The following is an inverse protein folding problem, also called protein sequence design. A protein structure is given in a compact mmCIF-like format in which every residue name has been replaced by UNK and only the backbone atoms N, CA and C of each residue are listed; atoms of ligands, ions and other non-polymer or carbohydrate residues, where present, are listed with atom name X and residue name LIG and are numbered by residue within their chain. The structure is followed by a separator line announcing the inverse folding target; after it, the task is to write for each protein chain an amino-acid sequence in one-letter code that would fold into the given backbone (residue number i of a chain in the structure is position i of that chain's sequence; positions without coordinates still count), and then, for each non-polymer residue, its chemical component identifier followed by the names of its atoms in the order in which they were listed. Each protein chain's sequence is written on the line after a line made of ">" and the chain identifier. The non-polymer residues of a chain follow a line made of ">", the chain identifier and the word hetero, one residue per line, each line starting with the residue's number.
data_IF_369199757450
#
_entry.id   IF_369199757450
#
_cell.length_a   1.000
_cell.length_b   1.000
_cell.length_c   1.000
_cell.angle_alpha   90.00
_cell.angle_beta   90.00
_cell.angle_gamma   90.00
#
_symmetry.space_group_name_H-M   'P 1'
#
loop_
_entity.id
_entity.type
_entity.pdbx_description
1 polymer ?
#
# COMPACT_ATOMS: atom_id res chain seq x y z
N UNK A 1 3.79 -1.06 27.92
CA UNK A 1 3.32 0.52 28.12
C UNK A 1 3.61 1.67 27.77
N UNK A 2 2.88 2.63 27.49
CA UNK A 2 3.58 4.01 27.96
C UNK A 2 2.60 4.87 28.54
N UNK A 3 3.72 5.87 29.48
CA UNK A 3 2.67 6.50 30.58
C UNK A 3 2.20 7.89 29.51
N UNK A 4 3.07 8.17 28.79
CA UNK A 4 2.76 9.23 27.98
C UNK A 4 1.42 9.41 27.28
N UNK A 5 1.29 7.88 26.41
CA UNK A 5 0.18 7.29 25.83
C UNK A 5 -1.11 7.13 26.74
N UNK A 6 -0.66 6.60 27.81
CA UNK A 6 -1.65 6.61 28.80
C UNK A 6 -2.30 8.15 29.63
N UNK A 7 -1.45 9.00 29.77
CA UNK A 7 -1.65 10.25 30.07
C UNK A 7 -2.40 11.33 28.92
N UNK A 8 -2.51 10.90 27.72
CA UNK A 8 -2.99 10.96 26.79
C UNK A 8 -4.59 10.85 26.67
N UNK A 9 -4.61 9.36 27.07
CA UNK A 9 -6.04 8.92 26.78
C UNK A 9 -6.95 9.17 28.17
N UNK A 10 -5.92 9.73 29.49
CA UNK A 10 -6.52 10.08 30.62
C UNK A 10 -7.34 11.50 29.98
N UNK A 11 -6.82 12.04 29.68
CA UNK A 11 -6.96 13.62 28.89
C UNK A 11 -8.19 14.13 27.86
N UNK A 12 -7.88 13.05 26.90
CA UNK A 12 -8.79 12.61 26.39
C UNK A 12 -9.81 12.48 26.55
N UNK A 13 -10.18 11.64 27.71
CA UNK A 13 -11.64 11.16 28.31
C UNK A 13 -11.98 12.29 28.93
N UNK A 14 -11.35 12.76 30.12
CA UNK A 14 -11.44 13.91 30.49
C UNK A 14 -12.01 15.60 30.02
N UNK A 15 -10.58 15.55 28.94
CA UNK A 15 -11.66 16.81 27.99
C UNK A 15 -13.13 16.89 27.35
N UNK A 16 -13.02 15.64 26.89
CA UNK A 16 -14.03 15.27 25.65
C UNK A 16 -15.39 14.96 26.36
N UNK A 17 -15.89 14.82 27.67
CA UNK A 17 -16.32 14.25 28.14
C UNK A 17 -17.87 14.22 28.16
N UNK A 18 -18.13 15.49 27.84
CA UNK A 18 -19.24 16.22 27.84
C UNK A 18 -19.54 16.13 26.32
N UNK A 19 -19.09 15.57 25.47
CA UNK A 19 -19.14 15.25 23.67
C UNK A 19 -19.71 13.67 24.22
N UNK A 20 -19.35 12.69 24.97
CA UNK A 20 -20.23 11.60 24.90
C UNK A 20 -21.60 11.33 24.60
N UNK A 21 -22.58 12.24 25.70
CA UNK A 21 -24.21 12.33 25.35
C UNK A 21 -24.35 12.72 24.37
N UNK A 22 -23.84 13.59 23.16
CA UNK A 22 -24.10 13.60 21.98
C UNK A 22 -23.35 12.76 21.31
N UNK A 23 -23.09 12.16 20.95
CA UNK A 23 -22.25 10.83 20.12
C UNK A 23 -21.16 11.53 19.22
N UNK A 24 -20.56 12.40 19.73
CA UNK A 24 -19.39 13.36 19.03
C UNK A 24 -17.64 12.53 19.78
N UNK A 25 -17.96 11.97 20.96
CA UNK A 25 -16.72 11.41 21.53
C UNK A 25 -17.55 9.95 22.29
N UNK A 26 -16.14 9.15 22.16
CA UNK A 26 -16.59 7.71 22.78
C UNK A 26 -15.08 8.11 23.90
N UNK A 27 -15.64 7.22 25.41
CA UNK A 27 -14.71 6.81 26.04
C UNK A 27 -14.10 5.99 26.00
N UNK A 28 -12.79 6.09 26.17
CA UNK A 28 -11.17 4.91 25.71
C UNK A 28 -10.80 4.52 26.80
N UNK A 29 -10.45 2.96 27.04
CA UNK A 29 -9.24 2.49 27.93
C UNK A 29 -8.15 3.44 27.87
N UNK A 30 -7.58 3.73 29.47
CA UNK A 30 -6.49 4.60 29.47
C UNK A 30 -5.63 3.59 30.04
N UNK A 31 -5.12 2.65 29.24
CA UNK A 31 -4.29 1.12 29.58
C UNK A 31 -3.07 1.46 28.84
N UNK A 32 -2.33 2.91 28.61
CA UNK A 32 -0.93 3.46 28.20
C UNK A 32 -0.40 2.22 26.57
N UNK A 33 -1.81 1.91 26.48
CA UNK A 33 -1.41 0.89 24.83
C UNK A 33 -2.14 1.92 23.46
N UNK A 34 -1.10 2.08 22.89
CA UNK A 34 -1.45 3.10 21.61
C UNK A 34 -2.57 1.92 20.55
N UNK A 35 -3.48 2.43 19.54
CA UNK A 35 -4.20 1.62 18.58
C UNK A 35 -4.81 2.61 18.41
N UNK A 36 -6.32 1.93 17.08
CA UNK A 36 -7.39 2.64 16.82
C UNK A 36 -8.19 3.37 17.51
N UNK A 37 -8.51 2.63 18.52
CA UNK A 37 -9.61 3.17 19.69
C UNK A 37 -8.59 4.77 20.19
N UNK A 38 -7.50 4.85 20.20
CA UNK A 38 -6.73 5.91 20.72
C UNK A 38 -6.94 6.88 19.75
N UNK A 39 -6.06 6.33 18.05
CA UNK A 39 -6.35 7.37 16.96
C UNK A 39 -7.70 8.27 17.14
N UNK A 40 -8.72 7.20 16.90
CA UNK A 40 -9.58 7.94 16.50
C UNK A 40 -10.42 8.56 17.82
N UNK A 41 -9.76 8.43 18.80
CA UNK A 41 -10.63 9.84 19.95
C UNK A 41 -9.29 10.79 19.33
N UNK A 42 -8.54 10.82 19.43
CA UNK A 42 -7.32 11.86 18.83
C UNK A 42 -8.24 12.90 17.35
N UNK A 43 -8.81 11.68 16.36
CA UNK A 43 -9.37 12.27 15.57
C UNK A 43 -10.71 12.64 15.77
N UNK A 44 -11.40 12.53 16.55
CA UNK A 44 -12.74 12.98 16.75
C UNK A 44 -12.38 13.91 17.64
N UNK A 45 -11.61 14.32 18.62
CA UNK A 45 -11.30 15.38 19.20
C UNK A 45 -10.88 16.25 18.43
N UNK A 46 -10.01 16.19 17.50
CA UNK A 46 -9.31 17.47 16.28
C UNK A 46 -11.06 17.70 16.12
N UNK A 47 -12.02 17.02 15.16
CA UNK A 47 -12.84 17.01 14.58
C UNK A 47 -13.61 17.84 15.66
N UNK A 48 -13.74 17.97 16.94
CA UNK A 48 -14.90 18.94 17.99
C UNK A 48 -14.10 19.83 18.04
N UNK A 49 -12.99 20.12 18.03
CA UNK A 49 -11.92 21.37 18.06
C UNK A 49 -12.10 22.28 16.81
N UNK A 50 -12.50 21.41 15.53
CA UNK A 50 -12.44 22.28 13.81
C UNK A 50 -13.98 22.78 14.11
N UNK A 51 -15.29 22.38 15.13
CA UNK A 51 -16.23 22.45 14.81
C UNK A 51 -17.35 21.56 13.68
N UNK A 52 -16.88 20.32 13.85
CA UNK A 52 -17.19 19.33 13.21
C UNK A 52 -17.92 18.30 14.02
N UNK A 53 -19.26 18.20 13.69
CA UNK A 53 -20.42 17.53 14.06
C UNK A 53 -21.41 16.70 12.99
N UNK A 54 -21.76 15.58 12.87
CA UNK A 54 -21.19 14.46 13.43
C UNK A 54 -19.89 14.35 13.68
N UNK A 55 -18.89 14.04 14.49
CA UNK A 55 -17.86 13.18 13.99
C UNK A 55 -17.83 11.90 13.38
N UNK A 56 -16.80 11.29 13.09
CA UNK A 56 -16.11 10.38 12.39
C UNK A 56 -14.78 9.74 12.94
N UNK A 57 -14.41 8.49 12.44
CA UNK A 57 -13.43 8.01 12.66
C UNK A 57 -12.20 7.91 11.71
N UNK A 58 -12.32 9.17 11.28
CA UNK A 58 -11.40 8.99 10.27
C UNK A 58 -11.43 11.20 9.82
N UNK A 59 -9.93 11.18 8.83
CA UNK A 59 -9.76 12.56 9.16
C UNK A 59 -10.05 12.58 7.40
N UNK A 60 -11.48 12.81 7.06
CA UNK A 60 -11.77 12.89 5.98
C UNK A 60 -12.16 14.65 5.00
N UNK A 61 -12.34 14.81 4.12
CA UNK A 61 -12.36 15.77 3.06
C UNK A 61 -13.40 17.32 4.27
N UNK A 62 -13.84 16.70 4.99
CA UNK A 62 -14.47 17.88 6.01
C UNK A 62 -13.63 18.67 6.63
N UNK A 63 -12.74 17.60 7.39
CA UNK A 63 -11.59 18.14 8.22
C UNK A 63 -10.50 18.35 7.71
N UNK A 64 -9.87 17.86 6.26
CA UNK A 64 -9.30 18.50 5.64
C UNK A 64 -9.22 20.02 5.36
N UNK A 65 -10.27 20.48 5.18
CA UNK A 65 -10.91 21.33 4.95
C UNK A 65 -10.67 22.96 6.10
N UNK A 66 -10.97 22.05 7.01
CA UNK A 66 -11.15 22.60 8.05
C UNK A 66 -9.75 23.28 8.88
N UNK A 67 -9.07 21.97 8.98
CA UNK A 67 -7.42 22.21 9.72
C UNK A 67 -6.68 23.44 9.07
N UNK A 68 -6.15 23.97 10.19
CA UNK A 68 -4.95 25.21 9.65
C UNK A 68 -3.88 24.57 10.57
N UNK A 69 -2.40 24.75 9.22
CA UNK A 69 -1.25 23.92 9.34
C UNK A 69 -0.98 25.03 10.68
N UNK A 70 -0.62 23.57 11.65
CA UNK A 70 0.41 24.98 12.62
C UNK A 70 1.65 24.76 12.66
N UNK A 71 2.27 25.74 13.41
CA UNK A 71 3.49 26.16 13.46
C UNK A 71 4.03 26.32 15.06
N UNK A 72 5.49 26.87 15.09
CA UNK A 72 5.78 26.76 16.56
C UNK A 72 5.02 28.05 17.06
N UNK A 73 4.82 28.06 18.40
CA UNK A 73 4.27 29.35 18.76
C UNK A 73 4.82 30.96 19.13
N UNK A 74 4.33 31.68 19.38
CA UNK A 74 5.45 32.81 20.24
C UNK A 74 5.67 32.26 21.26
N UNK A 75 6.73 32.58 22.31
CA UNK A 75 7.07 31.69 23.64
C UNK A 75 6.04 32.02 24.71
N UNK A 76 5.26 32.79 24.72
CA UNK A 76 4.35 33.06 25.58
C UNK A 76 3.04 32.46 25.07
N UNK A 77 2.88 32.22 24.28
CA UNK A 77 1.36 31.30 23.15
C UNK A 77 0.77 30.41 24.76
N UNK A 78 -0.48 30.56 24.82
CA UNK A 78 -1.73 30.00 25.34
C UNK A 78 -1.35 28.67 25.34
N UNK A 79 -1.61 27.57 25.80
CA UNK A 79 -2.12 25.78 25.31
C UNK A 79 -3.20 26.09 24.88
N UNK A 80 -3.48 25.03 24.24
CA UNK A 80 -4.51 25.00 23.09
C UNK A 80 -4.96 23.17 23.20
N UNK A 81 -5.92 23.10 22.78
CA UNK A 81 -6.46 21.56 22.76
C UNK A 81 -5.74 21.27 21.58
N UNK A 82 -5.89 21.82 20.56
CA UNK A 82 -5.54 21.15 19.33
C UNK A 82 -3.52 21.06 18.96
N UNK A 83 -2.96 21.56 19.97
CA UNK A 83 -1.74 21.19 20.34
C UNK A 83 -1.67 20.28 21.57
N UNK A 84 -2.52 20.00 22.18
CA UNK A 84 -2.40 18.51 22.85
C UNK A 84 -2.81 17.28 22.16
N UNK A 85 -3.66 17.31 20.97
CA UNK A 85 -4.39 16.70 20.39
C UNK A 85 -2.47 15.93 19.26
N UNK A 86 -2.24 17.26 18.71
CA UNK A 86 -0.68 17.11 17.88
C UNK A 86 0.24 16.56 18.67
N UNK A 87 0.32 16.66 20.28
CA UNK A 87 1.66 16.30 20.93
C UNK A 87 0.89 14.73 20.95
N UNK A 88 -0.17 14.59 21.86
CA UNK A 88 -0.69 13.29 22.01
C UNK A 88 -0.50 12.78 20.54
N UNK A 89 -0.96 12.83 19.09
CA UNK A 89 -0.39 11.68 18.45
C UNK A 89 1.23 11.86 18.10
N UNK A 90 2.05 12.73 18.40
CA UNK A 90 3.34 12.23 18.34
C UNK A 90 3.62 11.15 19.17
N UNK A 91 2.91 11.13 20.58
CA UNK A 91 3.46 10.13 21.44
C UNK A 91 3.07 8.95 20.81
N UNK A 92 2.25 8.91 20.42
CA UNK A 92 1.27 7.66 19.73
C UNK A 92 1.82 6.80 18.57
N UNK A 93 2.94 7.80 17.37
CA UNK A 93 3.63 7.75 16.59
C UNK A 93 4.93 7.17 17.21
N UNK A 94 4.98 7.62 18.82
CA UNK A 94 6.68 6.75 19.06
C UNK A 94 7.27 8.45 18.83
N UNK A 95 6.89 9.34 18.57
CA UNK A 95 7.81 10.60 18.40
C UNK A 95 7.69 11.19 19.84
N UNK A 96 8.74 11.60 20.56
CA UNK A 96 8.79 13.05 21.37
C UNK A 96 8.89 13.90 21.56
N UNK A 97 7.51 14.73 21.74
CA UNK A 97 7.50 15.90 21.39
C UNK A 97 7.84 16.93 22.93
N UNK A 98 8.83 16.15 23.33
CA UNK A 98 9.44 16.71 24.52
C UNK A 98 8.64 17.48 25.79
N UNK A 99 7.06 16.89 26.00
CA UNK A 99 6.13 17.30 26.47
C UNK A 99 5.00 17.30 26.04
N UNK A 100 3.80 17.44 27.81
CA UNK A 100 2.18 17.32 26.65
C UNK A 100 1.52 18.66 27.71
N UNK A 101 1.71 19.71 26.95
CA UNK A 101 1.44 20.96 27.65
C UNK A 101 0.86 21.83 26.73
N UNK A 102 -0.01 21.60 25.90
CA UNK A 102 -0.97 21.86 24.67
C UNK A 102 -0.10 23.31 24.14
N UNK A 103 1.43 23.38 24.13
CA UNK A 103 2.23 24.59 23.51
C UNK A 103 2.93 23.83 22.48
N UNK A 104 2.73 24.42 21.38
CA UNK A 104 3.41 24.42 20.50
C UNK A 104 5.10 24.95 20.49
N UNK A 105 6.05 24.30 20.94
CA UNK A 105 7.54 24.82 21.41
C UNK A 105 8.44 24.29 20.53
N UNK A 106 9.68 24.83 21.22
CA UNK A 106 11.07 24.32 20.33
C UNK A 106 11.04 22.38 19.89
N UNK A 107 10.49 21.65 21.42
CA UNK A 107 10.87 20.40 21.22
C UNK A 107 9.78 19.62 20.30
N UNK A 108 8.48 20.00 20.31
CA UNK A 108 7.46 19.88 19.12
C UNK A 108 7.85 20.29 17.97
N UNK A 109 8.21 21.21 17.30
CA UNK A 109 8.88 21.68 16.68
C UNK A 109 10.01 20.79 15.87
N UNK A 110 10.81 19.74 16.70
CA UNK A 110 12.25 19.38 16.42
C UNK A 110 11.00 17.85 16.23
N UNK A 111 10.37 17.71 17.20
CA UNK A 111 9.30 15.87 16.76
C UNK A 111 9.03 16.06 15.36
N UNK A 112 8.62 17.39 15.24
CA UNK A 112 7.75 17.71 13.62
C UNK A 112 8.60 17.61 12.62
N UNK A 113 9.88 18.13 12.84
CA UNK A 113 11.04 17.83 11.97
C UNK A 113 11.66 16.46 12.07
N UNK A 114 11.73 15.37 12.80
CA UNK A 114 12.31 14.31 12.72
C UNK A 114 10.94 13.44 12.22
N UNK A 115 9.77 13.52 12.33
CA UNK A 115 8.83 13.14 11.42
C UNK A 115 8.54 13.57 10.27
N UNK A 116 8.95 14.80 9.43
CA UNK A 116 8.72 15.26 8.33
C UNK A 116 10.34 14.43 7.48
N UNK A 117 11.38 14.34 7.81
CA UNK A 117 12.67 13.69 7.72
C UNK A 117 12.40 12.11 7.18
N UNK A 118 11.60 11.07 8.77
CA UNK A 118 11.07 10.11 8.39
C UNK A 118 9.97 9.56 7.34
N UNK A 119 9.35 10.52 7.08
CA UNK A 119 8.38 10.80 5.87
C UNK A 119 8.86 10.79 5.21
N UNK A 120 10.23 11.09 4.77
CA UNK A 120 10.98 11.42 3.22
C UNK A 120 10.76 12.91 2.69
N UNK A 121 10.23 13.88 3.34
CA UNK A 121 9.63 15.01 2.50
C UNK A 121 10.51 15.81 2.50
N UNK A 122 10.47 16.55 1.30
CA UNK A 122 11.92 17.01 0.30
C UNK A 122 11.95 18.77 1.29
N UNK A 123 10.67 18.94 2.06
CA UNK A 123 10.74 20.49 3.00
C UNK A 123 10.52 19.68 4.69
N UNK A 124 11.52 20.07 5.67
CA UNK A 124 11.79 19.66 7.05
C UNK A 124 11.53 21.11 7.82
N UNK A 125 10.76 21.86 7.57
CA UNK A 125 10.59 23.28 8.23
C UNK A 125 9.79 23.05 9.39
N UNK A 126 9.35 22.62 10.05
CA UNK A 126 8.72 21.83 11.30
C UNK A 126 6.90 22.82 11.11
N UNK A 127 7.05 22.68 10.39
CA UNK A 127 5.78 23.02 10.00
C UNK A 127 4.57 21.71 10.18
N UNK A 128 3.56 21.53 10.61
CA UNK A 128 2.29 20.97 10.45
C UNK A 128 0.97 20.71 9.87
N UNK A 129 1.22 20.63 8.28
CA UNK A 129 0.42 20.46 6.77
C UNK A 129 -0.77 19.70 7.45
N UNK A 130 -2.28 19.86 6.64
CA UNK A 130 -3.02 18.91 6.74
C UNK A 130 -2.39 17.56 6.79
N UNK A 131 -1.61 17.44 5.65
CA UNK A 131 -1.38 15.91 4.85
C UNK A 131 -0.47 15.17 6.09
N UNK A 132 0.42 15.92 6.84
CA UNK A 132 1.29 15.97 8.39
C UNK A 132 -0.08 15.53 9.30
N UNK A 133 -0.82 16.31 9.83
CA UNK A 133 -1.80 15.95 10.66
C UNK A 133 -2.34 14.57 10.08
N UNK A 134 -2.88 14.51 9.58
CA UNK A 134 -3.85 13.60 8.94
C UNK A 134 -3.27 12.09 8.75
N UNK A 135 -1.80 12.24 8.44
CA UNK A 135 -0.75 11.13 8.78
C UNK A 135 -0.70 10.72 9.97
N UNK A 136 -0.10 11.93 10.95
CA UNK A 136 -0.57 11.46 12.61
C UNK A 136 -1.83 10.99 12.92
N UNK A 137 -3.05 11.07 12.61
CA UNK A 137 -4.17 10.41 12.75
C UNK A 137 -4.22 9.43 11.95
N UNK A 138 -4.04 8.44 11.75
CA UNK A 138 -3.95 7.22 11.74
C UNK A 138 -2.94 5.98 11.81
N UNK A 139 -3.27 5.14 11.56
CA UNK A 139 -1.90 3.70 11.86
C UNK A 139 -0.50 3.64 10.92
N UNK A 140 -0.73 4.61 10.14
CA UNK A 140 0.77 4.48 9.53
C UNK A 140 1.63 4.55 10.09
N UNK A 141 2.98 3.58 9.74
CA UNK A 141 4.50 3.95 10.70
C UNK A 141 4.88 4.63 9.79
N UNK A 142 5.97 5.36 10.20
CA UNK A 142 6.71 6.27 9.45
C UNK A 142 8.73 6.00 10.04
N UNK A 143 8.80 5.05 10.96
CA UNK A 143 9.76 4.31 10.54
C UNK A 143 10.09 2.83 10.51
N UNK A 144 11.02 2.31 10.31
CA UNK A 144 11.19 1.06 9.76
C UNK A 144 10.51 -0.09 11.40
N UNK A 145 9.66 -1.03 10.94
CA UNK A 145 9.00 -1.43 11.76
C UNK A 145 10.05 -3.31 11.67
N UNK A 146 9.78 -3.79 12.68
CA UNK A 146 10.15 -5.24 12.16
C UNK A 146 9.55 -6.08 11.16
N UNK A 147 10.79 -6.93 10.36
CA UNK A 147 10.41 -6.75 9.11
C UNK A 147 10.55 -6.57 7.78
N UNK A 148 10.39 -5.03 8.10
CA UNK A 148 10.71 -4.29 6.99
C UNK A 148 11.71 -4.06 6.49
N UNK A 149 11.99 -4.05 5.15
CA UNK A 149 13.13 -3.32 3.98
C UNK A 149 13.61 -2.08 4.16
N UNK A 150 14.67 -1.83 4.15
CA UNK A 150 15.47 -0.33 4.01
C UNK A 150 14.99 -0.06 3.06
N UNK A 151 15.63 -0.78 1.39
CA UNK A 151 15.13 -0.48 0.08
C UNK A 151 14.01 0.04 -0.19
N UNK A 152 12.91 -0.90 0.36
CA UNK A 152 11.55 -0.55 0.30
C UNK A 152 11.00 0.70 0.88
N UNK A 153 11.39 1.06 2.43
CA UNK A 153 11.83 2.28 3.30
C UNK A 153 12.28 3.79 2.55
N UNK A 154 13.20 3.72 1.76
CA UNK A 154 13.33 4.15 0.47
C UNK A 154 12.96 4.79 -0.47
N UNK A 155 12.00 3.54 -0.89
CA UNK A 155 11.04 4.09 -1.77
C UNK A 155 9.67 4.23 -1.40
N UNK A 156 9.09 4.55 -0.49
CA UNK A 156 8.22 4.94 0.27
C UNK A 156 8.43 6.24 0.51
N UNK A 157 9.86 6.53 1.10
CA UNK A 157 10.29 7.88 1.46
C UNK A 157 10.36 8.64 0.55
N UNK A 158 10.98 8.47 -0.60
CA UNK A 158 11.44 8.69 -2.28
C UNK A 158 9.54 9.29 -2.98
N UNK A 159 8.50 8.39 -2.47
CA UNK A 159 6.62 8.53 -3.00
C UNK A 159 6.23 9.16 -2.65
N UNK A 160 7.05 9.95 -0.64
CA UNK A 160 6.39 10.65 -0.27
C UNK A 160 6.75 12.20 -0.73
N UNK A 161 8.36 12.06 -0.86
CA UNK A 161 9.05 13.18 -1.28
C UNK A 161 8.61 13.93 -2.37
N UNK A 162 8.35 13.00 -3.73
CA UNK A 162 7.97 13.24 -5.18
C UNK A 162 6.19 13.51 -5.52
N UNK A 163 5.43 12.86 -4.65
CA UNK A 163 4.35 12.78 -5.44
C UNK A 163 3.38 12.95 -4.18
N UNK A 164 3.16 13.10 -2.49
CA UNK A 164 2.38 13.39 -2.35
C UNK A 164 1.52 14.49 -2.21
N UNK A 165 2.58 15.57 -2.94
CA UNK A 165 1.51 16.87 -2.39
C UNK A 165 0.48 16.72 -3.57
N UNK A 166 0.91 15.83 -4.21
CA UNK A 166 -0.25 15.65 -6.16
C UNK A 166 -1.09 14.64 -5.44
N UNK A 167 -1.00 13.83 -5.13
CA UNK A 167 -1.92 12.88 -4.33
C UNK A 167 -3.08 13.21 -3.34
N UNK A 168 -2.41 13.68 -2.64
CA UNK A 168 -2.77 14.52 -1.42
C UNK A 168 -3.06 13.55 -0.20
N UNK A 169 -1.66 12.70 0.35
CA UNK A 169 -1.51 11.51 1.38
C UNK A 169 0.18 11.26 1.60
N UNK A 170 0.36 10.83 2.24
CA UNK A 170 1.58 10.11 3.06
C UNK A 170 1.27 8.79 2.57
N UNK A 171 2.35 8.17 2.32
CA UNK A 171 2.19 6.48 2.33
C UNK A 171 3.14 5.99 3.67
N UNK A 172 2.70 5.40 4.64
CA UNK A 172 4.21 4.81 5.57
C UNK A 172 5.25 4.16 5.16
N UNK A 173 6.03 4.65 5.80
CA UNK A 173 7.51 4.34 5.76
C UNK A 173 8.10 3.12 6.46
N UNK A 174 7.18 2.07 6.62
CA UNK A 174 7.57 1.19 7.42
C UNK A 174 8.50 0.18 7.01
N UNK A 175 8.81 0.59 5.12
CA UNK A 175 9.71 -0.73 4.82
C UNK A 175 8.88 -2.44 4.64
N UNK A 176 7.57 -2.15 4.49
CA UNK A 176 6.62 -3.07 4.33
C UNK A 176 5.92 -2.89 2.66
N UNK A 177 6.38 -3.67 2.00
CA UNK A 177 5.56 -3.28 0.71
C UNK A 177 4.02 -3.75 0.57
N UNK A 178 3.30 -2.74 0.96
CA UNK A 178 2.35 -3.06 0.95
C UNK A 178 0.57 -2.10 -0.01
N UNK A 179 -0.42 -2.78 0.09
CA UNK A 179 -1.50 -1.82 -0.62
C UNK A 179 -1.32 -0.04 -0.78
N UNK A 180 -0.99 0.44 0.15
CA UNK A 180 -0.39 2.01 0.01
C UNK A 180 0.57 2.32 -0.67
N UNK A 181 1.62 1.50 -0.45
CA UNK A 181 2.79 2.03 -1.45
C UNK A 181 2.37 0.85 -2.62
N UNK A 182 2.00 -0.10 -3.49
CA UNK A 182 1.51 -0.08 -4.65
C UNK A 182 0.76 0.84 -5.21
N UNK A 183 -0.56 1.68 -4.62
CA UNK A 183 -1.31 2.25 -5.22
C UNK A 183 -0.69 3.13 -5.07
N UNK A 184 -0.23 4.17 -4.85
CA UNK A 184 1.68 5.31 -4.41
C UNK A 184 2.06 5.28 -6.34
N UNK A 185 2.68 3.78 -5.71
CA UNK A 185 3.68 3.32 -7.06
C UNK A 185 2.61 3.61 -8.27
N UNK A 186 1.21 3.21 -8.75
CA UNK A 186 0.68 3.51 -9.76
C UNK A 186 0.02 4.78 -9.82
N UNK A 187 -0.27 5.11 -8.76
CA UNK A 187 -0.61 7.01 -8.96
C UNK A 187 0.48 7.79 -9.78
N UNK A 188 1.93 7.78 -9.06
CA UNK A 188 3.39 8.21 -9.34
C UNK A 188 3.27 7.48 -11.15
N UNK A 189 3.10 6.24 -11.43
CA UNK A 189 2.92 5.71 -12.67
C UNK A 189 2.18 6.39 -13.88
N UNK A 190 0.77 6.45 -13.12
CA UNK A 190 0.02 7.57 -14.00
C UNK A 190 0.24 9.00 -14.25
N UNK A 191 0.53 9.79 -13.30
CA UNK A 191 1.39 10.94 -12.93
C UNK A 191 2.53 11.13 -14.45
N UNK A 192 3.66 10.09 -14.23
CA UNK A 192 4.42 10.51 -15.02
C UNK A 192 4.33 10.35 -16.51
N UNK A 193 2.90 9.07 -16.54
CA UNK A 193 2.57 8.85 -18.25
C UNK A 193 1.68 10.07 -18.60
N UNK A 194 1.43 11.11 -17.63
CA UNK A 194 0.79 12.45 -18.34
C UNK A 194 -0.93 12.02 -17.79
N UNK A 195 -0.95 11.15 -17.16
CA UNK A 195 -2.65 11.35 -16.61
C UNK A 195 -2.93 12.63 -15.80
N UNK A 196 -3.99 13.43 -15.78
CA UNK A 196 -4.50 14.91 -15.08
C UNK A 196 -4.81 13.85 -13.36
N UNK A 197 -4.41 14.38 -12.63
CA UNK A 197 -5.32 14.09 -11.10
C UNK A 197 -6.50 13.40 -10.92
N UNK A 198 -7.55 14.03 -11.82
CA UNK A 198 -8.73 13.69 -11.41
C UNK A 198 -9.08 12.54 -12.55
N UNK A 199 -8.44 11.84 -12.85
CA UNK A 199 -9.02 10.55 -13.67
C UNK A 199 -7.53 9.57 -13.51
N UNK A 200 -6.37 10.28 -12.44
CA UNK A 200 -5.84 9.35 -11.98
C UNK A 200 -6.59 8.24 -10.49
N UNK A 201 -6.43 7.24 -10.61
CA UNK A 201 -7.43 6.61 -9.19
C UNK A 201 -6.47 5.19 -8.81
N UNK A 202 -5.17 5.27 -8.80
CA UNK A 202 -4.28 4.30 -8.03
C UNK A 202 -4.46 2.82 -8.89
N UNK A 203 -4.79 2.74 -10.05
CA UNK A 203 -5.75 1.46 -10.10
C UNK A 203 -4.45 0.89 -11.82
N UNK A 204 -4.44 -0.24 -11.79
CA UNK A 204 -3.42 -0.48 -12.93
C UNK A 204 -4.78 -0.92 -14.05
N UNK A 205 -5.54 0.03 -14.78
CA UNK A 205 -6.45 -0.38 -15.26
C UNK A 205 -6.28 0.02 -16.76
N UNK A 206 -7.32 -0.36 -17.66
CA UNK A 206 -7.02 0.49 -19.21
C UNK A 206 -6.27 1.58 -19.53
N UNK A 207 -7.17 2.98 -18.85
CA UNK A 207 -6.06 4.07 -18.77
C UNK A 207 -4.80 3.88 -18.82
N UNK A 208 -4.33 3.03 -17.54
CA UNK A 208 -3.36 2.98 -17.27
C UNK A 208 -1.96 1.75 -18.78
N UNK A 209 -3.01 0.82 -18.83
CA UNK A 209 -2.29 -0.13 -19.81
C UNK A 209 -2.22 0.77 -21.68
N UNK A 210 -3.23 1.35 -21.61
CA UNK A 210 -3.13 1.98 -23.21
C UNK A 210 -2.20 3.38 -22.86
N UNK A 211 -1.73 3.65 -22.12
CA UNK A 211 -0.67 5.03 -22.12
C UNK A 211 0.57 4.50 -21.59
N UNK A 212 1.25 3.52 -21.08
CA UNK A 212 1.95 2.75 -20.78
C UNK A 212 3.34 3.31 -21.58
N UNK A 213 4.38 3.43 -21.30
CA UNK A 213 5.73 3.72 -22.41
C UNK A 213 6.64 2.58 -22.16
N UNK A 214 7.04 1.47 -23.22
CA UNK A 214 7.90 0.79 -23.04
C UNK A 214 9.31 1.51 -22.49
N UNK A 215 9.75 0.68 -21.81
CA UNK A 215 11.63 1.31 -21.59
C UNK A 215 12.46 0.12 -21.66
N UNK A 216 13.23 0.60 -23.02
CA UNK A 216 14.26 -0.15 -23.61
C UNK A 216 15.56 0.16 -22.35
N UNK A 217 16.57 -0.44 -22.54
CA UNK A 217 17.86 -0.47 -21.99
C UNK A 217 18.90 0.64 -22.95
N UNK A 218 18.61 1.44 -23.99
CA UNK A 218 19.38 2.06 -24.91
C UNK A 218 18.36 3.77 -25.31
N UNK A 219 16.93 3.88 -24.38
CA UNK A 219 16.34 4.95 -24.92
C UNK A 219 16.42 6.10 -23.51
N UNK A 220 16.70 7.55 -24.61
CA UNK A 220 16.65 8.60 -23.17
C UNK A 220 15.69 8.83 -22.23
N UNK A 221 16.31 7.91 -21.37
CA UNK A 221 15.50 7.32 -19.94
C UNK A 221 14.89 8.22 -19.81
N UNK A 222 13.31 8.25 -19.64
CA UNK A 222 12.37 8.93 -18.96
C UNK A 222 12.93 8.55 -17.49
N UNK A 223 14.19 9.50 -16.86
CA UNK A 223 14.73 9.09 -15.40
C UNK A 223 13.15 8.52 -14.15
N UNK A 224 12.17 9.33 -14.21
CA UNK A 224 10.93 9.25 -13.41
C UNK A 224 10.74 7.82 -13.76
N UNK A 225 10.36 7.37 -15.04
CA UNK A 225 9.76 6.01 -15.10
C UNK A 225 10.80 5.34 -14.85
N UNK A 226 12.02 5.19 -14.98
CA UNK A 226 13.22 4.64 -14.51
C UNK A 226 13.24 4.09 -12.98
N UNK A 227 13.22 5.34 -12.60
CA UNK A 227 12.59 5.45 -10.88
C UNK A 227 11.78 4.62 -10.64
N UNK A 228 10.92 4.66 -11.15
CA UNK A 228 9.02 3.79 -10.35
C UNK A 228 9.39 2.39 -11.16
N UNK A 229 10.48 1.75 -11.69
CA UNK A 229 10.50 0.76 -12.36
C UNK A 229 11.50 0.21 -11.06
N UNK A 230 12.30 0.63 -11.05
CA UNK A 230 13.37 0.15 -9.98
C UNK A 230 13.13 0.37 -8.93
N UNK A 231 12.03 1.04 -8.16
CA UNK A 231 10.74 0.99 -7.47
C UNK A 231 10.36 -0.14 -7.09
N UNK A 232 9.60 -0.47 -7.85
CA UNK A 232 8.75 -2.08 -8.20
C UNK A 232 9.47 -2.86 -8.26
N UNK A 233 10.95 -3.15 -9.12
CA UNK A 233 11.60 -4.44 -8.42
C UNK A 233 11.93 -4.68 -7.08
N UNK A 234 12.28 -2.91 -6.39
CA UNK A 234 12.82 -3.43 -4.81
C UNK A 234 11.40 -4.04 -4.28
N UNK A 235 10.26 -3.40 -4.69
CA UNK A 235 9.04 -3.85 -3.54
C UNK A 235 8.63 -5.16 -4.18
N UNK A 236 9.35 -5.56 -5.22
CA UNK A 236 8.74 -6.93 -5.43
C UNK A 236 10.20 -8.29 -4.83
N UNK A 237 10.88 -7.49 -3.74
CA UNK A 237 11.74 -8.60 -3.48
C UNK A 237 13.31 -8.12 -4.05
N UNK A 238 13.79 -7.66 -5.35
CA UNK A 238 14.98 -7.48 -5.87
C UNK A 238 16.15 -6.81 -5.63
N UNK A 239 17.16 -7.33 -5.12
CA UNK A 239 18.11 -6.55 -4.11
C UNK A 239 18.71 -5.64 -5.28
N UNK A 240 18.08 -4.30 -4.81
CA UNK A 240 18.60 -3.04 -6.07
C UNK A 240 20.03 -2.74 -5.32
N UNK A 241 20.79 -2.46 -5.66
CA UNK A 241 21.79 -1.42 -4.62
C UNK A 241 21.12 -0.07 -4.53
N UNK A 242 20.98 1.26 -5.96
CA UNK A 242 20.45 2.55 -6.15
C UNK A 242 19.63 2.87 -7.04
N UNK A 243 19.21 3.58 -6.76
CA UNK A 243 17.68 4.27 -7.54
C UNK A 243 18.29 5.71 -7.98
N UNK A 244 18.98 5.19 -9.51
CA UNK A 244 19.74 5.88 -10.07
C UNK A 244 18.54 6.52 -11.20
N UNK A 245 17.56 6.22 -11.52
CA UNK A 245 16.70 6.35 -12.35
C UNK A 245 17.37 6.11 -13.98
N UNK A 246 18.57 5.49 -14.11
CA UNK A 246 19.55 5.19 -15.23
C UNK A 246 19.16 3.81 -15.70
N UNK A 247 18.47 3.33 -16.70
CA UNK A 247 18.53 1.85 -17.32
C UNK A 247 19.71 1.38 -17.46
N UNK A 248 20.34 1.24 -16.61
CA UNK A 248 22.05 0.66 -16.63
C UNK A 248 21.81 -1.21 -16.69
N UNK A 249 22.88 -1.67 -16.28
CA UNK A 249 23.13 -2.89 -16.54
C UNK A 249 22.57 -3.87 -15.25
N UNK A 250 22.57 -3.57 -14.24
CA UNK A 250 22.10 -3.43 -13.00
C UNK A 250 20.34 -3.71 -13.19
N UNK A 251 19.97 -2.56 -13.59
CA UNK A 251 18.25 -2.71 -14.30
C UNK A 251 17.84 -3.94 -14.60
N UNK A 252 18.55 -3.94 -15.84
CA UNK A 252 18.55 -4.93 -16.96
C UNK A 252 18.09 -6.45 -16.62
N UNK A 253 19.56 -6.60 -15.71
CA UNK A 253 19.66 -8.06 -15.29
C UNK A 253 18.38 -8.35 -14.42
N UNK A 254 18.11 -7.40 -13.45
CA UNK A 254 17.22 -7.44 -12.18
C UNK A 254 15.89 -8.02 -13.49
N UNK A 255 15.75 -6.93 -14.13
CA UNK A 255 14.06 -7.02 -14.72
C UNK A 255 14.39 -8.40 -15.42
N UNK A 256 15.41 -9.17 -16.05
CA UNK A 256 15.37 -10.56 -17.38
C UNK A 256 15.24 -11.39 -15.72
N UNK A 257 15.76 -11.34 -14.55
CA UNK A 257 15.20 -12.35 -13.97
C UNK A 257 14.24 -12.40 -13.06
N UNK A 258 13.25 -11.36 -12.94
CA UNK A 258 11.78 -11.04 -13.08
C UNK A 258 11.08 -11.47 -14.09
N UNK A 259 11.35 -11.38 -15.26
CA UNK A 259 10.52 -12.21 -16.29
C UNK A 259 10.66 -13.70 -16.47
N UNK A 260 11.95 -13.95 -16.16
CA UNK A 260 12.07 -15.53 -16.35
C UNK A 260 11.75 -16.12 -14.45
N UNK A 261 11.96 -16.06 -13.62
CA UNK A 261 10.87 -16.14 -12.59
C UNK A 261 9.01 -16.27 -12.56
N UNK A 262 8.65 -14.86 -13.45
CA UNK A 262 7.49 -14.81 -13.90
C UNK A 262 7.13 -15.80 -15.14
N UNK A 263 7.85 -16.14 -15.49
CA UNK A 263 7.70 -17.42 -16.65
C UNK A 263 7.40 -16.23 -18.00
N UNK A 264 7.50 -15.10 -18.08
CA UNK A 264 7.12 -13.87 -19.26
C UNK A 264 7.76 -15.19 -20.75
N UNK A 265 7.29 -14.66 -21.31
CA UNK A 265 7.49 -14.74 -22.95
C UNK A 265 8.78 -13.90 -23.64
N UNK A 266 9.12 -12.36 -22.92
CA UNK A 266 9.84 -11.71 -23.08
C UNK A 266 11.31 -12.19 -22.09
N UNK A 267 12.14 -12.08 -22.34
CA UNK A 267 13.46 -12.02 -21.55
C UNK A 267 14.74 -11.45 -21.73
N UNK A 268 14.33 -10.36 -22.08
CA UNK A 268 15.47 -9.50 -22.86
C UNK A 268 16.13 -8.47 -22.08
N UNK A 269 14.82 -8.28 -20.90
CA UNK A 269 15.27 -6.98 -19.80
C UNK A 269 14.77 -6.22 -20.43
N UNK A 270 13.94 -5.89 -21.58
CA UNK A 270 13.14 -4.76 -21.98
C UNK A 270 11.34 -4.77 -21.36
N UNK A 271 10.73 -3.81 -20.78
CA UNK A 271 9.74 -3.24 -19.61
C UNK A 271 9.13 -3.41 -21.16
N UNK A 272 7.69 -3.84 -21.04
CA UNK A 272 6.22 -3.47 -21.72
C UNK A 272 5.47 -3.84 -20.66
N UNK A 273 3.82 -3.52 -21.11
CA UNK A 273 2.69 -3.19 -20.79
C UNK A 273 2.87 -4.73 -19.60
N UNK A 274 2.75 -5.74 -20.07
CA UNK A 274 2.88 -6.89 -19.60
C UNK A 274 3.85 -7.28 -18.24
N UNK A 275 5.11 -6.85 -18.21
CA UNK A 275 6.25 -6.74 -17.46
C UNK A 275 5.78 -5.54 -16.15
N UNK A 276 5.35 -4.12 -16.95
CA UNK A 276 5.39 -3.23 -15.25
C UNK A 276 3.49 -3.97 -14.39
N UNK A 277 2.60 -4.28 -15.66
CA UNK A 277 1.41 -4.71 -15.33
C UNK A 277 1.54 -5.98 -13.85
N UNK A 278 2.54 -6.75 -14.61
CA UNK A 278 2.79 -8.31 -13.56
C UNK A 278 3.86 -7.52 -12.21
N UNK A 279 4.51 -6.85 -12.47
CA UNK A 279 5.32 -5.76 -10.90
C UNK A 279 4.25 -5.35 -10.36
N UNK A 280 2.99 -4.38 -10.78
CA UNK A 280 2.20 -3.75 -10.26
C UNK A 280 1.07 -4.18 -9.58
N UNK A 281 0.73 -5.45 -10.18
CA UNK A 281 -0.86 -5.97 -10.32
C UNK A 281 -0.64 -7.25 -9.92
N UNK A 282 -1.30 -8.04 -8.90
CA UNK A 282 -1.05 -9.32 -8.07
C UNK A 282 -1.71 -10.34 -9.42
N UNK A 283 -2.85 -9.79 -10.33
CA UNK A 283 -2.98 -10.73 -11.40
C UNK A 283 -2.47 -10.66 -12.83
N UNK A 284 -1.62 -9.48 -12.79
CA UNK A 284 -0.56 -9.39 -14.12
C UNK A 284 -1.29 -9.08 -15.07
N UNK A 285 -0.88 -9.02 -16.11
CA UNK A 285 -2.03 -9.07 -17.37
C UNK A 285 -2.82 -10.27 -17.53
N UNK A 286 -3.77 -9.93 -17.74
CA UNK A 286 -4.93 -11.20 -18.11
C UNK A 286 -5.12 -12.06 -18.81
N UNK A 287 -4.84 -10.80 -20.10
CA UNK A 287 -5.04 -11.41 -21.72
C UNK A 287 -3.22 -12.32 -21.70
N UNK A 288 -2.72 -12.30 -20.94
CA UNK A 288 -1.21 -13.43 -21.43
C UNK A 288 -2.21 -14.62 -21.72
N UNK A 289 -1.76 -15.30 -22.16
CA UNK A 289 -1.66 -17.15 -22.81
C UNK A 289 -1.31 -17.56 -21.50
N UNK A 290 -1.59 -18.85 -21.44
CA UNK A 290 -1.53 -19.49 -20.13
C UNK A 290 -1.64 -21.38 -20.46
N UNK A 291 -0.88 -22.11 -20.03
CA UNK A 291 -1.15 -23.49 -20.41
C UNK A 291 -1.40 -24.21 -19.14
N UNK A 292 -1.76 -23.95 -17.84
CA UNK A 292 -2.34 -24.36 -17.20
C UNK A 292 -3.53 -23.40 -16.35
N UNK A 293 -4.18 -23.70 -15.46
CA UNK A 293 -4.91 -22.91 -14.42
C UNK A 293 -5.43 -23.64 -12.80
N UNK A 294 -5.96 -23.04 -12.32
CA UNK A 294 -6.21 -23.78 -10.99
C UNK A 294 -8.30 -22.93 -10.27
N UNK A 295 -8.54 -24.05 -9.99
CA UNK A 295 -10.42 -24.19 -10.06
C UNK A 295 -10.69 -24.43 -8.61
N UNK A 296 -11.36 -24.49 -8.38
CA UNK A 296 -11.94 -25.00 -6.94
C UNK A 296 -13.61 -25.46 -7.64
N UNK A 297 -13.67 -25.37 -9.26
CA UNK A 297 -14.92 -26.58 -9.73
C UNK A 297 -14.20 -27.71 -9.73
N UNK A 298 -15.63 -29.15 -9.38
CA UNK A 298 -15.40 -30.17 -9.80
C UNK A 298 -15.56 -30.10 -11.44
N UNK A 299 -14.83 -30.38 -12.60
CA UNK A 299 -14.76 -30.44 -14.01
C UNK A 299 -15.38 -31.44 -14.45
N UNK A 300 -16.59 -31.45 -15.32
CA UNK A 300 -17.02 -32.06 -16.13
C UNK A 300 -16.23 -32.00 -18.00
N UNK A 301 -16.72 -33.17 -18.41
CA UNK A 301 -15.95 -33.36 -19.56
C UNK A 301 -16.03 -31.84 -20.25
N UNK A 302 -16.81 -31.33 -20.94
CA UNK A 302 -17.43 -30.58 -21.89
C UNK A 302 -16.45 -28.86 -21.20
N UNK A 303 -16.52 -29.08 -19.44
CA UNK A 303 -15.27 -27.70 -19.15
C UNK A 303 -14.12 -28.85 -19.30
N UNK A 304 -13.19 -29.69 -19.20
CA UNK A 304 -12.20 -30.10 -19.46
C UNK A 304 -11.51 -29.79 -21.11
N UNK A 305 -13.16 -29.93 -21.88
CA UNK A 305 -12.39 -29.73 -23.54
C UNK A 305 -12.81 -28.32 -24.07
N UNK A 306 -13.72 -27.55 -23.32
CA UNK A 306 -13.01 -25.71 -23.06
C UNK A 306 -11.81 -25.21 -22.85
N UNK A 307 -11.25 -25.97 -21.58
CA UNK A 307 -10.29 -25.25 -21.47
C UNK A 307 -9.33 -25.59 -22.18
N UNK A 308 -9.47 -27.19 -23.02
CA UNK A 308 -8.20 -27.76 -23.37
C UNK A 308 -7.95 -26.86 -24.84
N UNK A 309 -9.22 -26.57 -25.71
CA UNK A 309 -9.25 -25.68 -26.90
C UNK A 309 -8.85 -24.18 -26.40
N UNK A 310 -9.20 -23.51 -25.28
CA UNK A 310 -8.39 -22.54 -24.88
C UNK A 310 -6.98 -22.45 -24.49
N UNK A 311 -6.35 -23.40 -24.70
CA UNK A 311 -5.08 -24.02 -24.88
C UNK A 311 -4.73 -24.03 -23.40
N UNK A 312 -5.37 -24.43 -22.50
CA UNK A 312 -4.86 -25.05 -21.14
C UNK A 312 -4.48 -26.67 -21.61
N UNK A 313 -2.86 -27.07 -20.88
CA UNK A 313 -2.50 -28.67 -20.67
C UNK A 313 -2.19 -28.74 -18.87
N UNK A 314 -2.55 -28.19 -18.16
CA UNK A 314 -2.52 -28.08 -16.91
C UNK A 314 -3.84 -27.86 -15.99
N UNK A 315 -4.37 -28.25 -14.72
CA UNK A 315 -5.30 -28.30 -14.21
C UNK A 315 -4.86 -28.27 -12.61
N UNK A 316 -4.33 -27.38 -11.91
CA UNK A 316 -4.48 -27.67 -10.12
C UNK A 316 -5.73 -27.66 -9.71
N UNK A 317 -6.17 -28.66 -9.08
CA UNK A 317 -7.44 -29.03 -8.36
C UNK A 317 -7.22 -29.38 -7.29
N UNK A 318 -8.13 -28.78 -5.78
CA UNK A 318 -7.60 -29.35 -4.53
C UNK A 318 -8.38 -30.78 -4.16
N UNK A 319 -7.15 -31.40 -3.41
CA UNK A 319 -7.61 -32.69 -2.71
C UNK A 319 -8.81 -33.35 -2.24
N UNK A 320 -9.01 -32.09 -1.27
CA UNK A 320 -9.86 -32.01 -0.28
C UNK A 320 -10.88 -31.19 -0.30
N UNK A 321 -11.83 -31.12 0.86
CA UNK A 321 -12.78 -29.83 1.02
C UNK A 321 -13.79 -29.08 0.51
N UNK A 322 -14.91 -28.79 0.43
CA UNK A 322 -15.77 -27.81 -0.06
C UNK A 322 -15.53 -26.53 0.27
N UNK A 323 -16.45 -26.34 -0.77
CA UNK A 323 -16.92 -24.28 -1.12
C UNK A 323 -18.24 -24.18 -0.46
N UNK A 324 -18.56 -23.03 -0.35
CA UNK A 324 -20.08 -22.47 0.06
C UNK A 324 -20.36 -21.74 -1.84
N UNK A 325 -21.65 -22.35 -2.35
CA UNK A 325 -21.65 -21.08 -3.35
C UNK A 325 -23.34 -21.57 -3.78
N UNK A 326 -24.08 -20.32 -3.92
CA UNK A 326 -25.72 -20.30 -3.81
C UNK A 326 -26.03 -20.78 -2.44
N UNK A 327 -25.11 -20.59 -1.08
CA UNK A 327 -25.91 -20.86 0.18
C UNK A 327 -25.89 -22.48 0.21
N UNK A 328 -24.98 -23.36 -0.20
CA UNK A 328 -25.14 -24.72 -0.64
C UNK A 328 -23.73 -25.22 -0.48
N UNK A 329 -23.37 -26.12 0.75
CA UNK A 329 -21.94 -26.60 0.68
C UNK A 329 -21.43 -27.56 -0.44
N UNK A 330 -20.86 -27.26 -1.74
CA UNK A 330 -20.34 -28.19 -2.61
C UNK A 330 -18.80 -28.22 -2.91
N UNK A 331 -18.58 -29.72 -3.19
CA UNK A 331 -17.60 -30.42 -3.49
C UNK A 331 -16.35 -29.63 -4.24
N UNK A 332 -15.32 -29.17 -3.71
CA UNK A 332 -14.26 -28.71 -4.12
C UNK A 332 -12.99 -30.03 -4.63
N UNK A 333 -12.96 -30.67 -3.85
CA UNK A 333 -12.23 -31.89 -3.73
C UNK A 333 -12.32 -32.36 -5.26
N UNK A 334 -11.82 -32.70 -5.77
CA UNK A 334 -11.47 -33.56 -7.25
C UNK A 334 -12.08 -34.87 -6.96
N UNK A 335 -12.67 -35.52 -8.13
CA UNK A 335 -13.54 -36.96 -7.72
C UNK A 335 -12.55 -38.26 -8.89
N UNK A 336 -12.48 -38.92 -9.11
CA UNK A 336 -12.29 -40.42 -9.75
C UNK A 336 -12.85 -40.07 -11.17
N UNK A 337 -13.68 -39.83 -11.43
CA UNK A 337 -14.07 -39.45 -12.58
C UNK A 337 -13.63 -38.68 -13.07
N UNK A 338 -13.06 -36.88 -12.33
CA UNK A 338 -12.83 -35.99 -12.98
C UNK A 338 -11.12 -36.20 -13.33
N UNK A 339 -10.41 -37.18 -12.55
CA UNK A 339 -9.38 -37.86 -12.80
C UNK A 339 -8.97 -38.30 -13.86
N UNK A 340 -9.98 -39.35 -14.52
CA UNK A 340 -10.29 -40.08 -15.73
C UNK A 340 -10.35 -39.40 -16.52
N UNK A 341 -11.27 -38.59 -16.69
CA UNK A 341 -11.41 -37.57 -17.61
C UNK A 341 -10.05 -36.89 -18.32
N UNK A 342 -9.80 -36.11 -17.05
CA UNK A 342 -8.77 -34.88 -17.43
C UNK A 342 -6.92 -36.07 -18.32
N UNK A 343 -6.95 -37.23 -17.51
CA UNK A 343 -5.83 -38.28 -17.99
C UNK A 343 -6.32 -38.33 -19.57
N UNK A 344 -7.81 -38.93 -19.64
CA UNK A 344 -8.24 -39.53 -21.17
C UNK A 344 -7.82 -38.20 -22.12
N UNK A 345 -7.99 -37.00 -21.88
CA UNK A 345 -8.02 -35.42 -23.06
C UNK A 345 -6.50 -35.91 -22.60
N UNK A 346 -5.62 -35.94 -21.87
CA UNK A 346 -4.35 -35.42 -21.88
C UNK A 346 -3.32 -36.85 -23.12
N UNK A 347 -4.09 -37.82 -22.83
CA UNK A 347 -3.34 -38.91 -23.70
C UNK A 347 -3.63 -39.27 -24.62
N UNK A 348 -4.96 -38.79 -25.35
CA UNK A 348 -5.41 -38.84 -26.59
C UNK A 348 -4.88 -37.50 -27.56
N UNK A 349 -3.89 -36.58 -27.07
CA UNK A 349 -4.04 -35.74 -27.46
C UNK A 349 -2.02 -35.31 -27.76
N UNK A 350 -1.27 -36.43 -26.56
CA UNK A 350 0.45 -36.83 -26.95
C UNK A 350 0.44 -37.45 -28.37
N UNK A 351 1.59 -36.96 -28.71
CA UNK A 351 2.23 -38.03 -30.21
C UNK A 351 2.57 -39.11 -29.46
N UNK A 352 3.05 -40.16 -30.28
CA UNK A 352 3.50 -41.26 -29.13
C UNK A 352 5.08 -41.07 -29.03
N UNK A 353 5.09 -40.83 -27.82
CA UNK A 353 6.77 -40.65 -27.34
C UNK A 353 6.98 -42.43 -26.53
N UNK A 354 8.22 -42.73 -27.13
CA UNK A 354 8.67 -43.94 -26.92
C UNK A 354 8.01 -44.35 -25.50
N UNK A 355 7.25 -45.37 -24.94
CA UNK A 355 7.50 -45.48 -23.91
C UNK A 355 8.43 -46.42 -23.47
N UNK A 356 9.13 -45.49 -22.42
CA UNK A 356 10.52 -46.29 -21.77
C UNK A 356 9.31 -46.57 -20.34
N UNK A 357 9.15 -48.35 -20.13
CA UNK A 357 9.15 -48.85 -19.21
C UNK A 357 9.35 -48.26 -18.22
N UNK A 358 8.60 -48.36 -16.78
CA UNK A 358 9.49 -48.21 -15.40
C UNK A 358 10.43 -49.29 -15.00
#
# INVERSE_FOLDING_TARGET
>A
MDEMVKTVQSWLNKTYQSYVAKGDYQTIPENGKTGWTTVYALTRALQIELGISPTADNFGPGTEKAFKPLTIGASDAKPSNINYILQGAFYCKGYSPGGFTGTFGGQTQIAVKMFQKDAGLATQDGVVSTIIMKSLLNMSAFQTVSGGNFAVRTVQQNLNRDYSAWIGTLVPCDGLYGRDTNTTLIYALQKEEGMARTTANGNFGPGTTTNLTNLIPTFPSNKALVLLLQYSLACNGLPINQFSGTYDAETTNLVKRYQEFMKMSITTGAINMGTFKALLSSAGDTNRSATACDTSYVLNTDQIDTLWNAGYRYVGRYLTGNVIRGGARVPKAMNPTEIAAILKKRSKNLPNLPRRRL
#
